data_IF_876510873970
#
_entry.id   IF_876510873970
#
_cell.length_a   1.000
_cell.length_b   1.000
_cell.length_c   1.000
_cell.angle_alpha   90.00
_cell.angle_beta   90.00
_cell.angle_gamma   90.00
#
_symmetry.space_group_name_H-M   'P 1'
#
loop_
_entity.id
_entity.type
_entity.pdbx_description
1 polymer ?
#
# COMPACT_ATOMS: atom_id res chain seq x y z
N UNK A 1 34.69 17.56 11.03
CA UNK A 1 35.29 16.05 10.97
C UNK A 1 35.60 16.18 9.74
N UNK A 2 36.55 14.98 9.16
CA UNK A 2 37.30 14.84 8.20
C UNK A 2 36.00 13.89 7.76
N UNK A 3 35.22 14.09 6.53
CA UNK A 3 34.07 13.37 5.96
C UNK A 3 34.42 12.18 5.20
N UNK A 4 35.91 12.34 4.58
CA UNK A 4 36.71 11.74 3.73
C UNK A 4 36.84 10.11 4.25
N UNK A 5 35.71 8.82 3.47
CA UNK A 5 35.67 7.96 3.87
C UNK A 5 36.59 6.84 2.72
N UNK A 6 37.11 6.86 2.51
CA UNK A 6 38.27 5.90 1.19
C UNK A 6 37.19 5.16 0.77
N UNK A 7 36.52 5.02 -0.15
CA UNK A 7 35.77 4.14 -1.10
C UNK A 7 36.09 2.42 -0.82
N UNK A 8 35.49 2.03 -0.55
CA UNK A 8 35.82 0.48 0.01
C UNK A 8 35.17 -0.25 -1.11
N UNK A 9 36.00 -1.22 -1.97
CA UNK A 9 35.49 -1.95 -3.13
C UNK A 9 34.79 -3.27 -2.43
N UNK A 10 33.83 -3.56 -2.97
CA UNK A 10 32.93 -5.16 -2.74
C UNK A 10 33.81 -6.22 -2.00
N UNK A 11 35.16 -6.42 -3.18
CA UNK A 11 36.24 -7.39 -2.83
C UNK A 11 37.30 -7.14 -1.38
N UNK A 12 37.49 -5.64 -1.11
CA UNK A 12 37.78 -5.35 0.47
C UNK A 12 36.83 -5.56 1.19
N UNK A 13 35.67 -5.03 1.09
CA UNK A 13 34.56 -5.61 2.50
C UNK A 13 34.73 -7.13 2.72
N UNK A 14 34.61 -8.27 1.30
CA UNK A 14 34.32 -9.37 1.64
C UNK A 14 35.47 -9.90 2.03
N UNK A 15 36.94 -9.18 1.58
CA UNK A 15 38.04 -10.04 2.43
C UNK A 15 37.97 -9.73 3.90
N UNK A 16 37.39 -8.71 4.57
CA UNK A 16 37.84 -8.00 5.60
C UNK A 16 36.70 -8.94 6.52
N UNK A 17 35.14 -9.51 5.64
CA UNK A 17 34.19 -10.01 6.80
C UNK A 17 34.70 -11.86 6.85
N UNK A 18 35.63 -12.13 5.79
CA UNK A 18 36.20 -13.74 5.66
C UNK A 18 37.18 -13.96 6.91
N UNK A 19 37.79 -12.59 7.24
CA UNK A 19 38.93 -12.50 8.06
C UNK A 19 38.21 -12.50 9.57
N UNK A 20 37.39 -12.08 10.19
CA UNK A 20 36.36 -11.94 10.89
C UNK A 20 35.38 -13.06 11.02
N UNK A 21 35.42 -14.30 9.90
CA UNK A 21 34.97 -15.47 10.35
C UNK A 21 35.60 -16.02 11.52
N UNK A 22 34.82 -16.94 12.21
CA UNK A 22 35.09 -17.65 13.04
C UNK A 22 35.37 -19.37 12.44
N UNK A 23 36.79 -19.46 12.88
CA UNK A 23 37.64 -20.96 12.44
C UNK A 23 36.83 -21.38 11.76
N UNK A 24 36.74 -22.08 10.55
CA UNK A 24 36.23 -23.16 9.96
C UNK A 24 34.56 -22.88 9.43
N UNK A 25 33.89 -21.35 9.73
CA UNK A 25 32.80 -20.64 8.97
C UNK A 25 32.94 -20.01 7.76
N UNK A 26 32.14 -20.73 6.83
CA UNK A 26 31.84 -19.82 5.99
C UNK A 26 30.77 -19.03 5.88
N UNK A 27 30.84 -17.80 4.45
CA UNK A 27 29.43 -16.89 4.45
C UNK A 27 28.43 -17.62 4.62
N UNK A 28 28.39 -18.52 4.09
CA UNK A 28 26.88 -19.90 3.38
C UNK A 28 26.58 -20.17 5.57
N UNK A 29 27.51 -20.17 5.99
CA UNK A 29 27.11 -20.52 7.78
C UNK A 29 26.64 -19.82 7.93
N UNK A 30 26.74 -18.49 8.06
CA UNK A 30 25.99 -17.13 8.61
C UNK A 30 24.62 -16.98 8.20
N UNK A 31 24.10 -17.58 7.51
CA UNK A 31 23.00 -17.04 6.15
C UNK A 31 22.80 -15.78 5.54
N UNK A 32 24.09 -15.54 5.44
CA UNK A 32 24.51 -13.89 4.42
C UNK A 32 24.15 -14.30 3.10
N UNK A 33 23.07 -13.28 2.90
CA UNK A 33 22.38 -14.21 1.85
C UNK A 33 23.20 -12.74 0.67
N UNK A 34 23.94 -13.33 -0.09
CA UNK A 34 24.30 -12.97 -1.35
C UNK A 34 23.11 -12.92 -2.16
N UNK A 35 23.22 -11.57 -2.83
CA UNK A 35 24.58 -10.45 -2.86
C UNK A 35 24.58 -9.48 -1.67
N UNK A 36 25.89 -9.03 -1.90
CA UNK A 36 26.09 -8.06 -0.49
C UNK A 36 25.60 -6.23 -1.68
N UNK A 37 24.90 -5.95 -1.26
CA UNK A 37 24.86 -4.31 -1.68
C UNK A 37 25.80 -3.24 -1.35
N UNK A 38 26.28 -2.54 -2.69
CA UNK A 38 27.22 -1.31 -2.01
C UNK A 38 26.59 -0.44 -3.22
N UNK A 39 28.23 0.36 -3.23
CA UNK A 39 27.73 1.59 -4.41
C UNK A 39 28.10 1.30 -5.84
N UNK A 40 28.95 -0.42 -6.19
CA UNK A 40 29.30 -0.99 -7.06
C UNK A 40 28.49 -1.21 -8.40
N UNK A 41 28.20 -0.54 -9.16
CA UNK A 41 27.44 -1.19 -10.32
C UNK A 41 26.16 -0.88 -9.68
N UNK A 42 26.02 0.14 -8.39
CA UNK A 42 24.50 1.13 -8.43
C UNK A 42 24.41 1.85 -9.61
N UNK A 43 23.01 2.12 -9.91
CA UNK A 43 22.79 3.16 -10.54
C UNK A 43 21.08 3.94 -9.71
N UNK A 44 21.46 4.85 -9.02
CA UNK A 44 20.60 5.36 -8.60
C UNK A 44 18.84 5.83 -9.66
N UNK A 45 18.05 4.97 -9.33
CA UNK A 45 16.81 4.97 -10.24
C UNK A 45 15.82 6.17 -9.89
N UNK A 46 16.02 7.01 -8.99
CA UNK A 46 15.04 8.13 -8.77
C UNK A 46 14.15 7.72 -7.69
N UNK A 47 13.47 8.66 -6.84
CA UNK A 47 12.54 8.06 -6.18
C UNK A 47 11.30 7.33 -6.55
N UNK A 48 10.67 6.25 -6.18
CA UNK A 48 10.27 5.33 -7.05
C UNK A 48 8.40 5.43 -6.19
N UNK A 49 8.53 6.14 -4.85
CA UNK A 49 7.42 6.66 -4.25
C UNK A 49 6.57 7.96 -5.12
N UNK A 50 7.12 7.99 -5.97
CA UNK A 50 6.39 9.54 -6.86
C UNK A 50 5.60 8.98 -8.27
N UNK A 51 4.31 8.68 -7.80
CA UNK A 51 3.25 9.00 -9.01
C UNK A 51 2.28 10.14 -8.57
N UNK A 52 1.59 10.52 -9.57
CA UNK A 52 0.95 12.16 -9.68
C UNK A 52 -0.25 11.44 -9.79
N UNK A 53 -1.24 11.26 -8.86
CA UNK A 53 -2.60 11.39 -9.18
C UNK A 53 -3.44 11.68 -7.73
N UNK A 54 -3.62 12.97 -6.95
CA UNK A 54 -4.95 13.08 -6.06
C UNK A 54 -4.57 12.53 -4.97
N UNK A 55 -3.30 12.30 -4.06
CA UNK A 55 -3.11 13.00 -3.18
C UNK A 55 -2.09 13.64 -3.16
N UNK A 56 -1.62 14.83 -2.46
CA UNK A 56 -0.50 15.29 -2.30
C UNK A 56 0.19 14.39 -1.70
N UNK A 57 1.55 14.02 -2.02
CA UNK A 57 2.47 12.83 -1.69
C UNK A 57 3.26 13.32 -0.41
N UNK A 58 2.73 13.33 0.59
CA UNK A 58 3.27 13.03 1.81
C UNK A 58 3.03 12.38 2.76
N UNK A 59 1.72 11.87 3.23
CA UNK A 59 1.30 11.17 4.03
C UNK A 59 0.51 9.57 3.79
N UNK A 60 0.33 8.59 4.00
CA UNK A 60 -0.69 7.36 3.76
C UNK A 60 -1.70 8.10 5.23
N UNK A 61 -3.10 7.74 4.75
CA UNK A 61 -4.37 7.72 5.48
C UNK A 61 -4.46 6.49 6.59
N UNK A 62 -4.59 6.75 7.79
CA UNK A 62 -5.30 5.60 8.54
C UNK A 62 -7.02 5.32 8.33
N UNK A 63 -7.10 4.17 8.02
CA UNK A 63 -8.02 3.92 7.27
C UNK A 63 -9.15 3.28 8.57
N UNK A 64 -10.06 3.17 8.52
CA UNK A 64 -11.14 2.58 9.42
C UNK A 64 -12.10 1.81 8.73
N UNK A 65 -12.08 0.67 8.90
CA UNK A 65 -13.41 -0.11 8.71
C UNK A 65 -15.14 0.22 9.58
N UNK A 66 -15.96 0.40 9.04
CA UNK A 66 -17.18 0.76 9.57
C UNK A 66 -18.09 0.20 9.09
N UNK A 67 -19.01 -0.59 9.83
CA UNK A 67 -20.04 -1.14 9.51
C UNK A 67 -21.79 -0.23 9.58
N UNK A 68 -21.33 0.60 10.53
CA UNK A 68 -22.70 1.97 10.22
C UNK A 68 -22.02 3.20 10.56
N UNK A 69 -23.30 4.51 10.84
CA UNK A 69 -22.61 5.55 10.66
C UNK A 69 -22.30 6.01 12.14
N UNK A 70 -22.92 5.38 12.93
CA UNK A 70 -21.88 5.65 15.05
C UNK A 70 -20.56 5.53 14.67
N UNK A 71 -20.27 3.82 14.47
CA UNK A 71 -19.12 3.37 14.19
C UNK A 71 -17.93 4.51 13.06
N UNK A 72 -18.40 5.17 11.79
CA UNK A 72 -18.18 6.02 10.90
C UNK A 72 -17.81 7.23 12.07
N UNK A 73 -18.23 7.59 12.60
CA UNK A 73 -18.08 9.55 13.60
C UNK A 73 -17.23 8.48 14.27
N UNK A 74 -17.59 7.79 15.17
CA UNK A 74 -16.73 7.25 16.51
C UNK A 74 -14.95 6.89 15.76
N UNK A 75 -15.31 5.80 14.41
CA UNK A 75 -13.56 6.16 14.51
C UNK A 75 -13.04 7.48 13.76
N UNK A 76 -13.81 8.28 13.32
CA UNK A 76 -13.10 9.48 12.63
C UNK A 76 -12.47 10.48 14.04
N UNK A 77 -13.26 10.38 15.50
CA UNK A 77 -13.62 11.27 16.90
C UNK A 77 -11.68 10.03 17.26
N UNK A 78 -11.57 9.19 17.09
CA UNK A 78 -10.93 8.11 17.02
C UNK A 78 -9.10 8.59 16.51
N UNK A 79 -9.53 9.97 15.61
CA UNK A 79 -7.93 10.04 14.24
C UNK A 79 -8.18 9.08 12.94
N UNK A 80 -8.98 8.47 12.81
CA UNK A 80 -9.44 7.55 11.59
C UNK A 80 -9.07 9.02 10.47
N UNK A 81 -8.21 8.95 9.25
CA UNK A 81 -8.11 9.90 7.97
C UNK A 81 -8.87 9.61 6.86
N UNK A 82 -9.70 8.28 6.78
CA UNK A 82 -10.30 7.62 5.86
C UNK A 82 -11.21 6.58 6.57
N UNK A 83 -12.28 6.20 5.90
CA UNK A 83 -13.09 5.21 5.89
C UNK A 83 -13.19 4.43 4.96
N UNK A 84 -13.63 3.17 5.11
CA UNK A 84 -14.11 2.02 4.65
C UNK A 84 -15.29 1.65 5.01
N UNK A 85 -16.32 1.10 4.25
CA UNK A 85 -17.79 0.83 4.75
C UNK A 85 -17.78 -0.30 3.56
N UNK A 86 -19.07 -0.90 4.22
CA UNK A 86 -20.24 -1.96 3.09
C UNK A 86 -21.94 -1.58 3.35
N UNK A 87 -22.23 -0.83 2.29
CA UNK A 87 -23.54 -0.83 2.50
C UNK A 87 -24.41 -1.90 2.37
N UNK A 88 -25.12 -2.39 3.63
CA UNK A 88 -26.20 -3.08 3.88
C UNK A 88 -26.89 -2.73 2.71
N UNK A 89 -28.01 -4.08 2.43
CA UNK A 89 -29.32 -3.69 1.88
C UNK A 89 -30.18 -2.87 2.72
N UNK A 90 -30.90 -2.21 1.62
CA UNK A 90 -31.71 -1.17 2.14
C UNK A 90 -31.50 0.32 2.70
N UNK A 91 -30.05 0.15 2.94
CA UNK A 91 -29.47 1.48 3.58
C UNK A 91 -29.87 2.32 2.85
N UNK A 92 -29.72 3.72 3.32
CA UNK A 92 -29.90 4.71 2.35
C UNK A 92 -28.83 5.72 2.74
N UNK A 93 -27.63 6.55 1.27
CA UNK A 93 -26.46 7.38 1.61
C UNK A 93 -26.67 8.13 2.58
N UNK A 94 -28.08 8.78 2.76
CA UNK A 94 -27.41 9.90 3.34
C UNK A 94 -27.76 9.82 4.83
N UNK A 95 -28.46 8.67 5.43
CA UNK A 95 -28.70 8.07 6.84
C UNK A 95 -27.00 7.53 7.17
N UNK A 96 -26.17 6.69 6.06
CA UNK A 96 -25.18 5.76 7.01
C UNK A 96 -24.26 6.94 6.21
N UNK A 97 -23.51 8.21 5.56
CA UNK A 97 -22.83 8.85 5.85
C UNK A 97 -22.76 10.34 6.17
N UNK A 98 -24.43 10.38 7.17
CA UNK A 98 -24.78 11.29 7.90
C UNK A 98 -23.91 12.11 8.71
N UNK A 99 -23.55 13.19 9.03
CA UNK A 99 -21.79 13.82 9.19
C UNK A 99 -20.90 13.68 9.37
N UNK A 100 -20.43 12.38 7.99
CA UNK A 100 -19.04 12.51 7.73
C UNK A 100 -19.33 13.17 6.20
N UNK A 101 -18.28 14.01 6.11
CA UNK A 101 -18.32 15.45 5.01
C UNK A 101 -16.95 14.28 4.02
N UNK A 102 -17.46 14.07 2.97
CA UNK A 102 -17.01 13.50 1.58
C UNK A 102 -16.20 14.71 1.17
N UNK A 103 -16.16 15.43 1.46
CA UNK A 103 -14.93 16.69 1.01
C UNK A 103 -13.69 16.72 1.83
N UNK A 104 -13.77 15.76 3.10
CA UNK A 104 -12.45 15.87 3.67
C UNK A 104 -12.07 14.37 4.18
N UNK A 105 -13.33 14.04 3.93
CA UNK A 105 -12.91 12.26 4.22
C UNK A 105 -12.88 11.68 3.05
N UNK A 106 -11.69 10.61 2.93
CA UNK A 106 -11.37 9.76 2.08
C UNK A 106 -12.52 8.78 1.71
N UNK A 107 -12.93 7.99 1.26
CA UNK A 107 -14.41 6.92 1.60
C UNK A 107 -14.47 6.33 0.65
N UNK A 108 -13.98 5.02 0.90
CA UNK A 108 -14.09 3.65 0.18
C UNK A 108 -15.75 3.10 0.67
N UNK A 109 -16.33 2.51 -0.67
CA UNK A 109 -17.32 2.25 -0.39
C UNK A 109 -17.60 0.77 -1.08
N UNK A 110 -18.09 -0.56 -0.42
CA UNK A 110 -17.68 -1.45 -0.65
C UNK A 110 -19.69 -2.25 -0.95
N UNK A 111 -19.75 -1.53 -2.09
CA UNK A 111 -21.16 -2.64 -2.78
C UNK A 111 -21.30 -3.91 -2.87
N UNK A 112 -20.54 -4.98 -2.41
CA UNK A 112 -20.48 -6.08 -3.04
C UNK A 112 -21.81 -7.08 -2.20
N UNK A 113 -21.91 -6.04 -1.22
CA UNK A 113 -23.55 -6.49 -0.58
C UNK A 113 -24.96 -5.87 -1.12
N UNK A 114 -24.48 -5.30 -2.08
CA UNK A 114 -26.06 -4.54 -2.94
C UNK A 114 -26.03 -5.06 -4.42
N UNK A 115 -27.41 -5.04 -4.65
CA UNK A 115 -28.08 -5.11 -5.69
C UNK A 115 -28.07 -4.20 -7.08
N UNK A 116 -27.80 -4.30 -8.26
CA UNK A 116 -27.54 -3.43 -9.16
C UNK A 116 -28.45 -2.22 -9.19
N UNK A 117 -29.70 -2.81 -8.91
CA UNK A 117 -30.61 -1.06 -8.36
C UNK A 117 -30.20 -0.42 -7.07
N UNK A 118 -29.64 -0.90 -6.49
CA UNK A 118 -28.84 -0.70 -5.20
C UNK A 118 -27.63 0.37 -5.31
N UNK A 119 -26.96 -0.30 -5.82
CA UNK A 119 -25.82 0.11 -6.51
C UNK A 119 -26.05 1.43 -7.13
N UNK A 120 -26.71 1.63 -8.41
CA UNK A 120 -27.68 2.43 -9.41
C UNK A 120 -27.57 3.74 -8.54
N UNK A 121 -28.63 3.18 -7.48
CA UNK A 121 -29.46 4.52 -6.46
C UNK A 121 -27.99 5.19 -5.69
N UNK A 122 -27.62 4.19 -5.56
CA UNK A 122 -26.12 4.68 -4.46
C UNK A 122 -24.87 5.49 -5.48
N UNK A 123 -25.08 5.50 -6.74
CA UNK A 123 -23.90 5.88 -7.99
C UNK A 123 -24.95 7.39 -8.02
N UNK A 124 -26.34 7.00 -8.02
CA UNK A 124 -26.74 8.51 -8.81
C UNK A 124 -27.04 9.51 -7.78
N UNK A 125 -26.93 9.14 -5.72
CA UNK A 125 -26.54 10.24 -5.14
C UNK A 125 -24.85 10.34 -5.05
N UNK A 126 -24.25 10.07 -5.26
CA UNK A 126 -22.41 9.98 -5.63
C UNK A 126 -22.37 11.26 -6.48
N UNK A 127 -23.03 11.19 -7.58
CA UNK A 127 -22.99 11.72 -8.71
C UNK A 127 -23.18 13.64 -8.34
N UNK A 128 -23.71 13.31 -7.16
CA UNK A 128 -24.42 14.91 -6.74
C UNK A 128 -23.58 15.20 -5.44
N UNK A 129 -22.61 14.68 -5.50
CA UNK A 129 -21.92 14.92 -4.10
C UNK A 129 -20.89 15.70 -5.04
N UNK A 130 -19.98 16.52 -3.98
CA UNK A 130 -19.05 17.07 -4.49
C UNK A 130 -17.82 16.53 -5.52
N UNK A 131 -17.20 17.08 -6.47
CA UNK A 131 -16.30 16.70 -7.38
C UNK A 131 -15.06 15.96 -6.76
N UNK A 132 -14.65 17.51 -5.22
CA UNK A 132 -13.67 17.25 -4.32
C UNK A 132 -13.25 15.71 -3.56
N UNK A 133 -14.73 15.08 -3.35
CA UNK A 133 -14.59 13.70 -2.75
C UNK A 133 -14.17 12.51 -3.33
N UNK A 134 -13.15 11.87 -2.45
CA UNK A 134 -12.54 10.44 -2.77
C UNK A 134 -13.17 9.43 -2.45
N UNK A 135 -14.24 8.98 -3.32
CA UNK A 135 -15.06 8.07 -3.10
C UNK A 135 -14.95 6.82 -4.26
N UNK A 136 -14.31 5.68 -3.32
CA UNK A 136 -13.73 4.67 -4.59
C UNK A 136 -15.14 3.33 -4.16
N UNK A 137 -16.04 2.92 -4.96
CA UNK A 137 -16.68 2.22 -5.08
C UNK A 137 -15.78 0.51 -5.24
N UNK A 138 -16.16 -0.34 -4.55
CA UNK A 138 -15.95 -1.90 -4.54
C UNK A 138 -17.11 -2.06 -5.59
N UNK A 139 -17.09 -2.93 -6.76
CA UNK A 139 -17.96 -2.94 -7.63
C UNK A 139 -18.69 -2.40 -7.71
N UNK A 140 -18.73 -1.03 -9.52
CA UNK A 140 -19.78 -0.60 -9.91
C UNK A 140 -20.30 -1.09 -11.04
N UNK A 141 -21.29 -0.04 -11.52
CA UNK A 141 -22.07 -0.56 -12.87
C UNK A 141 -21.90 0.70 -13.81
N UNK A 142 -21.17 1.55 -13.25
CA UNK A 142 -20.91 2.74 -13.72
C UNK A 142 -19.18 2.92 -13.96
N UNK A 143 -18.54 2.32 -15.07
CA UNK A 143 -17.14 2.69 -15.16
C UNK A 143 -16.60 3.92 -15.68
N UNK A 144 -17.69 5.08 -15.55
CA UNK A 144 -16.80 6.36 -16.04
C UNK A 144 -16.50 7.63 -14.80
N UNK A 145 -16.48 6.87 -13.74
CA UNK A 145 -16.06 7.86 -12.12
C UNK A 145 -15.36 7.77 -11.38
N UNK A 146 -15.55 6.04 -11.39
CA UNK A 146 -14.98 5.43 -10.08
C UNK A 146 -13.54 4.41 -10.59
N UNK A 147 -12.88 4.36 -9.38
CA UNK A 147 -11.87 3.27 -9.22
C UNK A 147 -12.17 1.91 -9.89
N UNK A 148 -11.09 1.36 -11.12
CA UNK A 148 -11.38 -0.10 -10.30
C UNK A 148 -10.53 -0.80 -9.39
N UNK A 149 -11.47 -1.75 -8.38
CA UNK A 149 -10.70 -2.34 -7.36
C UNK A 149 -9.74 -3.44 -7.79
N UNK A 150 -8.77 -3.74 -7.31
CA UNK A 150 -8.40 -5.04 -7.65
C UNK A 150 -7.74 -5.46 -6.48
N UNK A 151 -8.14 -6.98 -5.90
CA UNK A 151 -7.33 -7.22 -4.70
C UNK A 151 -6.15 -8.44 -5.11
N UNK A 152 -5.04 -8.33 -4.53
CA UNK A 152 -3.54 -8.65 -4.63
C UNK A 152 -3.52 -9.71 -3.75
N UNK A 153 -3.28 -11.10 -3.29
CA UNK A 153 -3.47 -12.10 -2.50
C UNK A 153 -1.84 -12.07 -2.10
N UNK A 154 -0.84 -11.83 -2.79
CA UNK A 154 0.64 -11.91 -2.69
C UNK A 154 1.46 -11.19 -3.53
N UNK A 155 2.19 -10.80 -2.79
CA UNK A 155 3.50 -9.52 -3.51
C UNK A 155 4.39 -10.40 -4.45
N UNK A 156 4.53 -10.76 -5.31
CA UNK A 156 5.23 -11.94 -6.42
C UNK A 156 5.17 -11.01 -7.28
N UNK A 157 5.87 -11.34 -8.29
CA UNK A 157 5.73 -10.89 -9.96
C UNK A 157 5.13 -11.21 -10.74
N UNK A 158 4.77 -12.31 -10.36
CA UNK A 158 3.38 -12.85 -10.94
C UNK A 158 2.30 -12.19 -10.60
N UNK A 159 1.53 -11.57 -9.57
CA UNK A 159 0.98 -11.07 -8.92
C UNK A 159 1.12 -9.73 -9.64
N UNK A 160 2.16 -8.95 -9.95
CA UNK A 160 2.46 -7.70 -10.56
C UNK A 160 2.11 -7.96 -12.29
N UNK A 161 2.08 -9.05 -12.99
CA UNK A 161 1.89 -9.62 -14.40
C UNK A 161 0.60 -9.54 -14.44
N UNK A 162 -0.41 -9.76 -13.27
CA UNK A 162 -1.46 -9.84 -13.54
C UNK A 162 -2.13 -8.49 -13.01
N UNK A 163 -1.78 -7.69 -12.00
CA UNK A 163 -2.38 -6.22 -11.87
C UNK A 163 -2.23 -5.28 -13.14
N UNK A 164 -0.81 -5.34 -13.77
CA UNK A 164 -0.61 -4.74 -14.98
C UNK A 164 -1.31 -5.42 -16.20
N UNK A 165 -1.35 -6.11 -15.95
CA UNK A 165 -1.99 -6.71 -17.11
C UNK A 165 -3.64 -6.44 -17.37
N UNK A 166 -4.26 -6.10 -16.09
CA UNK A 166 -5.65 -5.93 -15.89
C UNK A 166 -5.78 -4.09 -16.44
N UNK A 167 -4.97 -3.24 -15.92
CA UNK A 167 -4.41 -2.21 -15.75
C UNK A 167 -4.54 -2.02 -17.41
N UNK A 168 -3.69 -2.71 -17.67
CA UNK A 168 -3.34 -2.18 -19.50
C UNK A 168 -4.59 -2.76 -20.12
N UNK A 169 -5.54 -3.96 -20.25
CA UNK A 169 -6.85 -3.97 -20.79
C UNK A 169 -7.61 -3.13 -20.59
N UNK A 170 -8.34 -2.47 -19.31
CA UNK A 170 -9.40 -1.67 -18.60
C UNK A 170 -8.68 0.07 -18.79
N UNK A 171 -7.69 0.41 -19.35
CA UNK A 171 -7.07 1.64 -19.46
C UNK A 171 -8.44 2.30 -20.43
N UNK A 172 -8.74 2.39 -21.21
CA UNK A 172 -9.83 2.98 -21.97
C UNK A 172 -10.88 3.24 -21.81
N UNK A 173 -11.32 2.20 -20.60
CA UNK A 173 -13.15 2.11 -20.39
C UNK A 173 -13.44 2.87 -19.41
N UNK A 174 -13.01 4.08 -19.25
CA UNK A 174 -13.17 5.73 -19.04
C UNK A 174 -13.52 5.32 -17.47
N UNK A 175 -12.52 4.63 -16.61
CA UNK A 175 -12.35 4.92 -15.02
C UNK A 175 -11.37 6.08 -14.58
N UNK A 176 -11.65 6.40 -13.58
CA UNK A 176 -10.79 7.45 -12.83
C UNK A 176 -9.34 6.52 -12.56
N UNK A 177 -9.15 5.25 -12.66
CA UNK A 177 -7.75 4.88 -11.96
C UNK A 177 -7.93 3.10 -11.06
N UNK A 178 -7.12 2.92 -10.37
CA UNK A 178 -7.35 1.76 -9.93
C UNK A 178 -7.12 1.92 -8.39
N UNK A 179 -7.69 1.14 -7.52
CA UNK A 179 -7.11 0.76 -6.11
C UNK A 179 -6.47 -0.95 -6.04
N UNK A 180 -5.46 -0.91 -5.90
CA UNK A 180 -4.59 -1.86 -5.34
C UNK A 180 -5.10 -2.47 -3.73
N UNK A 181 -6.14 -3.43 -3.77
CA UNK A 181 -5.97 -3.69 -2.21
C UNK A 181 -4.93 -5.28 -2.03
N UNK A 182 -4.22 -5.10 -0.95
CA UNK A 182 -3.52 -6.28 -0.61
C UNK A 182 -3.67 -6.46 0.94
N UNK A 183 -3.39 -7.71 1.04
CA UNK A 183 -3.02 -8.10 2.55
C UNK A 183 -1.65 -8.11 2.47
N UNK A 184 -0.73 -7.36 3.81
CA UNK A 184 0.56 -7.46 3.84
C UNK A 184 0.95 -8.35 4.26
N UNK A 185 1.82 -9.22 3.82
CA UNK A 185 2.74 -10.37 4.11
C UNK A 185 3.70 -10.07 5.02
N UNK A 186 4.22 -11.40 5.68
CA UNK A 186 5.85 -11.21 6.86
C UNK A 186 7.10 -11.55 5.98
N UNK A 187 6.75 -11.07 4.97
CA UNK A 187 8.35 -10.62 3.70
C UNK A 187 8.30 -8.71 3.53
N UNK A 188 8.74 -8.47 4.89
CA UNK A 188 9.06 -6.89 4.46
C UNK A 188 9.70 -5.94 3.80
N UNK A 189 10.63 -7.10 3.40
CA UNK A 189 11.41 -6.53 2.17
C UNK A 189 10.78 -6.63 0.67
N UNK A 190 10.12 -7.70 0.72
CA UNK A 190 9.44 -8.07 -0.76
C UNK A 190 7.94 -6.91 -0.19
N UNK A 191 7.65 -7.01 0.86
CA UNK A 191 5.96 -6.08 0.39
C UNK A 191 7.10 -4.32 0.14
N UNK A 192 7.96 -3.90 1.03
CA UNK A 192 8.33 -2.87 0.24
C UNK A 192 8.39 -2.52 -1.37
N UNK A 193 9.63 -3.42 -1.69
CA UNK A 193 9.59 -3.31 -3.00
C UNK A 193 8.66 -4.11 -4.02
N UNK A 194 7.78 -4.67 -3.76
CA UNK A 194 6.48 -4.84 -4.66
C UNK A 194 5.66 -3.27 -4.57
N UNK A 195 5.47 -2.59 -3.58
CA UNK A 195 4.32 -1.26 -3.56
C UNK A 195 5.56 -0.32 -4.33
N UNK A 196 6.67 -0.10 -4.49
CA UNK A 196 7.11 0.15 -5.40
C UNK A 196 7.52 -0.11 -6.69
N UNK A 197 7.64 -1.30 -6.88
CA UNK A 197 7.58 -1.87 -8.27
C UNK A 197 6.23 -1.60 -9.19
N UNK A 198 5.13 -1.54 -8.35
CA UNK A 198 4.23 -1.43 -8.71
C UNK A 198 3.84 -0.03 -9.04
N UNK A 199 4.00 1.03 -8.55
CA UNK A 199 4.43 2.38 -9.01
C UNK A 199 5.09 2.72 -10.05
N UNK A 200 6.38 1.53 -10.35
CA UNK A 200 7.37 2.05 -11.04
C UNK A 200 6.74 1.78 -12.55
N UNK A 201 5.63 0.54 -12.12
CA UNK A 201 5.52 0.10 -13.04
C UNK A 201 4.31 0.48 -14.21
N UNK A 202 3.68 1.03 -12.81
CA UNK A 202 2.19 1.85 -13.47
C UNK A 202 2.78 3.60 -13.86
N UNK A 203 3.58 4.12 -13.90
CA UNK A 203 3.98 5.55 -14.68
C UNK A 203 4.68 4.98 -15.70
N UNK A 204 5.13 4.01 -16.15
CA UNK A 204 6.16 3.33 -17.22
C UNK A 204 4.45 3.53 -18.07
N UNK A 205 3.06 2.30 -17.55
CA UNK A 205 2.05 2.03 -18.74
C UNK A 205 1.86 3.76 -18.64
N UNK A 206 1.67 4.60 -17.76
CA UNK A 206 0.88 5.61 -17.64
C UNK A 206 1.78 6.85 -18.86
N UNK A 207 2.88 6.67 -18.98
CA UNK A 207 3.75 7.37 -20.16
C UNK A 207 3.71 6.76 -21.37
N UNK A 208 3.03 5.71 -21.28
CA UNK A 208 2.80 4.94 -23.15
C UNK A 208 1.43 4.83 -23.62
N UNK A 209 0.27 5.95 -22.46
CA UNK A 209 -1.03 5.56 -22.46
C UNK A 209 -1.40 7.18 -22.57
N UNK A 210 -2.73 7.63 -22.77
CA UNK A 210 -3.15 8.80 -22.99
C UNK A 210 -4.24 8.98 -21.73
N UNK A 211 -4.52 10.11 -20.80
CA UNK A 211 -5.72 10.14 -19.99
C UNK A 211 -4.69 9.56 -18.91
N UNK A 212 -5.20 10.91 -17.80
CA UNK A 212 -4.44 10.81 -16.39
C UNK A 212 -4.79 9.98 -15.47
N UNK A 213 -4.53 8.55 -15.05
CA UNK A 213 -5.17 8.11 -14.42
C UNK A 213 -4.96 7.84 -12.87
N UNK A 214 -5.45 7.90 -11.61
CA UNK A 214 -5.15 7.42 -10.22
C UNK A 214 -4.44 5.91 -9.96
N UNK A 215 -3.46 5.83 -9.05
CA UNK A 215 -3.05 4.22 -8.50
C UNK A 215 -3.04 4.82 -7.21
N UNK A 216 -4.28 3.99 -6.48
CA UNK A 216 -4.68 4.18 -4.79
C UNK A 216 -3.89 2.77 -4.22
N UNK A 217 -3.04 2.72 -3.45
CA UNK A 217 -2.91 1.35 -2.34
C UNK A 217 -3.42 1.20 -1.51
N UNK A 218 -4.45 0.06 -0.92
CA UNK A 218 -4.82 -0.18 0.27
C UNK A 218 -4.09 -1.27 1.27
N UNK A 219 -3.56 -1.16 1.87
CA UNK A 219 -2.35 -2.41 2.50
C UNK A 219 -3.31 -2.49 3.56
N UNK A 220 -3.70 -3.90 3.83
CA UNK A 220 -4.94 -4.77 5.02
C UNK A 220 -3.48 -5.01 5.91
N UNK A 221 -3.89 -5.02 6.94
CA UNK A 221 -2.83 -5.95 8.32
C UNK A 221 -3.68 -7.15 8.27
N UNK A 222 -2.77 -8.51 8.40
CA UNK A 222 -3.06 -9.64 8.28
C UNK A 222 -2.87 -10.66 9.28
N UNK A 223 -3.54 -11.05 10.22
CA UNK A 223 -3.65 -11.89 11.09
C UNK A 223 -2.82 -13.31 10.98
N UNK A 224 -2.00 -13.53 11.87
CA UNK A 224 -1.39 -14.86 12.08
C UNK A 224 -2.55 -16.13 12.00
N UNK A 225 -3.42 -15.61 13.06
CA UNK A 225 -4.86 -16.70 13.39
C UNK A 225 -4.11 -17.51 14.75
N UNK A 226 -3.27 -17.16 15.12
CA UNK A 226 -2.69 -17.62 16.38
C UNK A 226 -3.02 -16.67 17.58
N UNK A 227 -1.87 -16.38 18.42
CA UNK A 227 -2.20 -15.14 19.61
C UNK A 227 -2.31 -13.43 18.93
N UNK A 228 -3.55 -13.19 19.72
CA UNK A 228 -3.56 -11.38 19.35
C UNK A 228 -2.64 -10.80 19.90
N UNK A 229 -2.31 -11.27 20.84
CA UNK A 229 -0.82 -10.39 21.19
C UNK A 229 0.65 -10.16 20.48
N UNK A 230 0.54 -11.35 19.72
CA UNK A 230 1.71 -11.69 18.97
C UNK A 230 1.33 -11.17 17.61
N UNK A 231 0.35 -11.08 17.21
CA UNK A 231 -0.43 -9.90 16.22
C UNK A 231 0.23 -8.77 16.27
N UNK A 232 0.22 -7.88 17.63
CA UNK A 232 0.05 -6.29 17.59
C UNK A 232 1.68 -6.24 17.18
N UNK A 233 2.82 -7.25 17.54
CA UNK A 233 3.71 -7.11 17.17
C UNK A 233 4.30 -7.28 15.48
N UNK A 234 3.46 -8.49 14.76
CA UNK A 234 3.44 -8.75 13.53
C UNK A 234 3.11 -7.26 12.78
N UNK A 235 1.98 -6.53 13.35
CA UNK A 235 1.40 -5.65 12.83
C UNK A 235 2.19 -4.48 12.73
N UNK A 236 3.47 -4.51 13.88
CA UNK A 236 3.80 -3.46 13.64
C UNK A 236 5.24 -3.47 12.37
N UNK A 237 5.56 -4.69 11.77
CA UNK A 237 6.43 -4.93 10.81
C UNK A 237 6.11 -4.52 9.92
N UNK A 238 4.19 -5.06 9.67
CA UNK A 238 3.61 -5.01 8.86
C UNK A 238 2.90 -3.78 8.05
N UNK A 239 3.00 -2.81 9.30
CA UNK A 239 2.22 -1.23 9.19
C UNK A 239 3.66 -0.78 8.52
N UNK A 240 4.81 -0.99 9.05
CA UNK A 240 6.07 -0.38 9.04
C UNK A 240 6.71 -0.48 7.54
N UNK A 241 6.58 -1.84 7.09
CA UNK A 241 6.78 -2.00 5.70
C UNK A 241 5.78 -1.52 4.38
N UNK A 242 4.79 -1.60 4.46
CA UNK A 242 3.61 -1.22 4.29
C UNK A 242 3.45 0.75 4.16
N UNK A 243 4.12 1.18 4.93
CA UNK A 243 4.41 2.67 5.06
C UNK A 243 5.72 2.91 4.18
N UNK A 244 6.81 2.50 4.66
CA UNK A 244 7.76 2.52 4.02
C UNK A 244 7.69 2.14 2.15
N UNK A 245 7.12 1.13 1.77
CA UNK A 245 6.97 0.75 0.64
C UNK A 245 5.60 1.93 -0.17
N UNK A 246 5.18 2.90 1.11
CA UNK A 246 4.40 3.87 0.36
C UNK A 246 3.02 4.08 -0.12
N UNK A 247 2.16 3.05 0.88
CA UNK A 247 0.81 2.81 0.54
C UNK A 247 0.01 3.73 1.10
N UNK A 248 -0.85 4.34 0.43
CA UNK A 248 -1.92 5.28 0.36
C UNK A 248 -2.72 5.57 1.62
N UNK A 249 -3.25 3.77 1.34
CA UNK A 249 -4.20 3.86 2.92
C UNK A 249 -3.79 2.51 3.36
N UNK A 250 -3.78 2.46 4.92
CA UNK A 250 -3.50 1.37 5.62
C UNK A 250 -4.58 1.33 6.74
N UNK A 251 -5.00 0.02 6.86
CA UNK A 251 -6.10 -0.79 7.57
C UNK A 251 -5.66 -1.52 7.76
N UNK A 252 -6.01 -1.93 9.77
CA UNK A 252 -6.54 -3.03 10.38
C UNK A 252 -6.86 -3.94 9.43
N UNK A 253 -7.31 -5.54 10.49
CA UNK A 253 -7.89 -6.54 9.93
C UNK A 253 -9.38 -6.67 10.36
N UNK A 254 -9.89 -7.36 9.67
CA UNK A 254 -11.33 -7.39 9.85
C UNK A 254 -11.57 -7.69 11.47
N UNK A 255 -11.83 -7.01 12.28
CA UNK A 255 -11.32 -7.74 13.79
C UNK A 255 -13.62 -7.77 13.76
N UNK A 256 -13.67 -9.06 14.37
CA UNK A 256 -15.58 -9.44 14.95
C UNK A 256 -15.46 -10.01 15.94
N UNK A 257 -14.10 -9.82 16.78
CA UNK A 257 -14.44 -9.38 19.27
C UNK A 257 -14.80 -8.40 19.44
N UNK A 258 -15.76 -9.01 20.42
CA UNK A 258 -16.26 -7.57 21.20
C UNK A 258 -15.33 -6.33 21.83
N UNK A 259 -14.11 -6.34 21.89
CA UNK A 259 -13.04 -5.94 22.79
C UNK A 259 -12.90 -4.85 21.85
N UNK A 260 -13.77 -3.72 21.76
CA UNK A 260 -12.97 -2.79 21.13
C UNK A 260 -12.15 -2.07 21.91
N UNK A 261 -11.04 -2.63 22.64
CA UNK A 261 -10.07 -1.98 22.70
C UNK A 261 -8.67 -2.46 21.78
N UNK A 262 -8.68 -3.86 21.23
CA UNK A 262 -8.22 -4.18 19.80
C UNK A 262 -8.11 -3.07 18.86
N UNK A 263 -9.10 -3.12 18.10
CA UNK A 263 -9.03 -2.45 16.96
C UNK A 263 -8.59 -0.82 17.11
N UNK A 264 -8.34 -0.59 18.46
CA UNK A 264 -7.94 0.66 18.94
C UNK A 264 -5.93 0.82 19.07
N UNK A 265 -6.03 -0.23 19.72
CA UNK A 265 -4.47 -0.73 19.52
C UNK A 265 -3.30 -0.47 18.33
N UNK A 266 -4.43 -1.26 17.14
CA UNK A 266 -4.12 -1.70 15.65
C UNK A 266 -4.05 0.28 15.21
N UNK A 267 -4.98 0.61 15.49
CA UNK A 267 -5.31 2.33 14.92
C UNK A 267 -4.04 3.52 15.81
N UNK A 268 -3.75 3.12 16.93
CA UNK A 268 -2.98 3.84 18.11
C UNK A 268 -1.32 3.53 17.50
N UNK A 269 -1.44 2.24 16.78
CA UNK A 269 0.00 1.49 15.75
C UNK A 269 0.44 3.09 14.53
N UNK A 270 -0.78 3.15 13.98
CA UNK A 270 -0.26 3.94 12.81
C UNK A 270 0.23 5.34 13.33
N UNK A 271 -0.98 5.73 14.62
CA UNK A 271 -0.40 6.87 15.23
C UNK A 271 0.82 7.42 15.96
N UNK A 272 1.40 6.16 16.45
CA UNK A 272 2.77 6.41 16.45
C UNK A 272 3.58 6.40 15.87
N UNK A 273 3.82 5.55 14.89
CA UNK A 273 4.12 5.88 13.39
C UNK A 273 4.24 7.20 13.13
N UNK A 274 3.31 7.77 12.67
CA UNK A 274 3.26 9.19 12.46
C UNK A 274 3.70 10.18 13.44
N UNK A 275 3.03 9.93 14.79
CA UNK A 275 3.48 11.11 15.51
C UNK A 275 4.95 11.42 16.78
N UNK A 276 5.05 10.16 16.52
CA UNK A 276 6.75 9.82 17.51
C UNK A 276 7.75 9.24 16.40
N UNK A 277 7.40 7.59 15.53
CA UNK A 277 8.20 7.75 13.96
C UNK A 277 8.40 8.86 13.60
N UNK A 278 7.77 10.13 13.37
CA UNK A 278 7.52 10.81 12.22
C UNK A 278 8.00 10.34 10.85
N UNK A 279 7.47 9.20 10.40
CA UNK A 279 7.65 8.81 9.10
C UNK A 279 6.99 9.33 7.84
N UNK A 280 5.89 9.94 8.15
CA UNK A 280 5.24 10.58 7.70
C UNK A 280 6.05 12.10 7.04
N UNK A 281 6.86 12.20 7.42
CA UNK A 281 7.65 13.31 6.75
C UNK A 281 8.27 13.28 5.80
N UNK A 282 8.67 11.76 5.67
CA UNK A 282 9.25 11.62 4.30
C UNK A 282 8.37 10.87 3.28
N UNK A 283 9.02 11.54 2.24
CA UNK A 283 8.13 10.94 0.73
C UNK A 283 8.67 9.22 0.49
N UNK A 284 9.91 9.10 0.51
CA UNK A 284 10.50 8.01 0.20
C UNK A 284 12.09 7.80 1.12
N UNK A 285 11.75 7.14 2.64
CA UNK A 285 12.83 7.05 3.56
C UNK A 285 13.45 5.86 3.13
N UNK A 286 13.58 5.37 2.54
CA UNK A 286 14.88 4.39 1.81
C UNK A 286 15.14 4.48 0.55
N UNK A 287 15.06 5.42 -0.21
CA UNK A 287 15.46 6.01 -1.44
C UNK A 287 16.88 5.86 -1.49
N UNK A 288 17.50 5.49 -2.46
CA UNK A 288 18.83 5.07 -2.48
C UNK A 288 19.62 4.42 -1.55
N UNK A 289 18.41 3.09 -1.32
CA UNK A 289 18.99 2.17 -0.08
C UNK A 289 19.68 1.15 -1.57
N UNK A 290 20.88 0.51 -1.18
CA UNK A 290 21.33 -0.25 -2.85
C UNK A 290 20.61 -1.13 -2.32
N UNK A 291 20.36 -2.08 -1.36
CA UNK A 291 18.97 -3.47 -1.05
C UNK A 291 17.83 -3.04 -1.75
N UNK A 292 17.22 -1.98 -1.33
CA UNK A 292 16.10 -1.51 -1.42
C UNK A 292 15.35 -1.68 -2.88
N UNK A 293 16.16 -0.98 -3.32
CA UNK A 293 16.05 -0.47 -4.82
C UNK A 293 16.78 -1.72 -6.02
N UNK A 294 17.92 -2.59 -5.62
CA UNK A 294 18.15 -3.86 -6.27
C UNK A 294 17.25 -4.43 -6.22
N UNK A 295 16.18 -4.81 -5.08
CA UNK A 295 15.27 -6.36 -5.30
C UNK A 295 13.68 -5.08 -5.84
N UNK A 296 13.51 -4.11 -5.71
CA UNK A 296 12.73 -3.60 -6.36
C UNK A 296 12.99 -3.61 -8.04
N UNK A 297 13.99 -3.31 -8.37
CA UNK A 297 14.61 -3.55 -9.85
C UNK A 297 14.53 -4.46 -10.13
N UNK A 298 14.93 -6.00 -9.42
CA UNK A 298 15.24 -7.42 -10.05
C UNK A 298 13.54 -8.08 -10.32
N UNK A 299 12.54 -7.06 -8.96
CA UNK A 299 11.07 -7.66 -9.21
C UNK A 299 10.32 -7.03 -10.59
N UNK A 300 11.04 -5.74 -11.31
CA UNK A 300 10.38 -5.03 -12.43
C UNK A 300 10.71 -5.96 -13.45
N UNK A 301 11.96 -6.28 -13.33
CA UNK A 301 12.75 -6.81 -15.04
C UNK A 301 12.11 -8.75 -14.34
N UNK A 302 12.04 -9.04 -13.57
CA UNK A 302 11.08 -10.11 -14.05
C UNK A 302 9.84 -10.20 -14.12
N UNK A 303 9.29 -8.88 -13.75
CA UNK A 303 7.74 -8.83 -14.41
C UNK A 303 7.91 -8.72 -15.70
N UNK A 304 8.75 -7.77 -16.47
CA UNK A 304 8.53 -7.09 -17.21
C UNK A 304 8.95 -8.46 -18.42
N UNK A 305 10.19 -9.15 -18.26
CA UNK A 305 10.47 -10.80 -19.04
C UNK A 305 8.89 -11.60 -18.99
N UNK A 306 8.64 -11.59 -17.98
CA UNK A 306 7.37 -12.87 -17.92
C UNK A 306 6.04 -12.37 -18.55
N UNK A 307 6.08 -10.75 -19.05
CA UNK A 307 4.81 -10.34 -19.61
C UNK A 307 5.24 -10.28 -21.78
N UNK A 308 6.47 -10.66 -21.78
CA UNK A 308 6.36 -11.17 -22.70
C UNK A 308 6.74 -12.85 -23.18
N UNK A 309 7.32 -13.55 -22.36
CA UNK A 309 7.45 -14.90 -22.35
C UNK A 309 5.91 -15.75 -22.35
#
# INVERSE_FOLDING_TARGET
>A
MDTNFPQHTKEAWLEKVKKELPEGKTLQDLAVQLPLYDHDGFSWPGPQNQVTGFLPTQEWKIMARCMDNVACLQALQNGAEALWLSPGKEDLPHDLLAGVHLDYIHTLLDFSTLDEQEIVGWENWLKNQSSAAVVIPIQSTSHQRFCTHLTVAETTAEALVDVISKMRASWEDGGQGWLIHHEVGSDFYGEIAWLRALRSMFLDLSSQKKGAKKLYTLAQLKPSGLDPNQDLIRFTYQALSAVLGGADYLTGPDWKGNENNYARLVQNLQHLMKQEGKLHLFQDALAGSYFIEDITLQLVETTQLKQIG
#
